data_IF_643881636313
#
_entry.id   IF_643881636313
#
_cell.length_a   1.000
_cell.length_b   1.000
_cell.length_c   1.000
_cell.angle_alpha   90.00
_cell.angle_beta   90.00
_cell.angle_gamma   90.00
#
_symmetry.space_group_name_H-M   'P 1'
#
loop_
_entity.id
_entity.type
_entity.pdbx_description
1 polymer ?
#
# COMPACT_ATOMS: atom_id res chain seq x y z
N UNK A 1 14.15 -42.89 -69.07
CA UNK A 1 14.90 -43.43 -68.16
C UNK A 1 15.21 -42.27 -67.06
N UNK A 2 15.44 -42.22 -65.73
CA UNK A 2 16.17 -41.46 -64.86
C UNK A 2 16.16 -39.73 -64.76
N UNK A 3 15.15 -39.48 -63.89
CA UNK A 3 15.42 -39.08 -62.18
C UNK A 3 15.91 -37.98 -62.05
N UNK A 4 15.38 -36.85 -61.30
CA UNK A 4 15.72 -36.32 -60.31
C UNK A 4 14.61 -35.72 -59.27
N UNK A 5 14.65 -36.40 -58.18
CA UNK A 5 13.98 -36.08 -56.61
C UNK A 5 14.53 -34.84 -56.64
N UNK A 6 14.00 -33.72 -56.05
CA UNK A 6 12.76 -33.69 -54.88
C UNK A 6 12.95 -32.77 -54.34
N UNK A 7 11.40 -31.94 -53.59
CA UNK A 7 11.44 -31.21 -52.38
C UNK A 7 12.51 -30.01 -52.58
N UNK A 8 10.88 -29.04 -52.34
CA UNK A 8 10.39 -27.95 -52.13
C UNK A 8 9.13 -27.73 -50.49
N UNK A 9 9.30 -28.59 -50.09
CA UNK A 9 7.95 -28.62 -48.90
C UNK A 9 8.73 -28.21 -47.71
N UNK A 10 8.59 -27.19 -46.93
CA UNK A 10 8.70 -27.28 -45.66
C UNK A 10 9.98 -25.93 -45.57
N UNK A 11 9.20 -24.54 -45.40
CA UNK A 11 10.18 -23.44 -44.62
C UNK A 11 9.57 -22.05 -44.17
N UNK A 12 8.04 -22.41 -44.11
CA UNK A 12 7.00 -21.49 -43.67
C UNK A 12 6.42 -21.79 -42.29
N UNK A 13 5.96 -20.74 -41.35
CA UNK A 13 5.85 -21.23 -40.00
C UNK A 13 6.85 -21.69 -39.02
N UNK A 14 7.67 -20.91 -38.39
CA UNK A 14 7.98 -20.65 -37.18
C UNK A 14 8.39 -19.66 -36.48
N UNK A 15 7.72 -18.45 -36.72
CA UNK A 15 8.20 -17.26 -35.79
C UNK A 15 7.16 -16.69 -34.83
N UNK A 16 5.86 -17.52 -34.51
CA UNK A 16 5.18 -17.17 -33.88
C UNK A 16 5.05 -17.20 -32.49
N UNK A 17 5.41 -18.04 -31.91
CA UNK A 17 5.81 -18.45 -30.86
C UNK A 17 6.76 -18.40 -29.79
N UNK A 18 7.28 -17.41 -29.42
CA UNK A 18 7.70 -16.66 -28.48
C UNK A 18 7.71 -15.58 -27.64
N UNK A 19 6.19 -15.17 -27.65
CA UNK A 19 5.36 -13.94 -27.17
C UNK A 19 4.65 -14.61 -26.17
N UNK A 20 4.13 -16.00 -26.07
CA UNK A 20 3.65 -15.84 -24.81
C UNK A 20 3.82 -16.51 -23.60
N UNK A 21 5.21 -16.17 -23.45
CA UNK A 21 5.61 -16.70 -22.05
C UNK A 21 6.55 -15.59 -21.25
N UNK A 22 6.57 -14.52 -22.01
CA UNK A 22 6.94 -13.13 -21.06
C UNK A 22 6.11 -12.87 -20.09
N UNK A 23 6.72 -13.13 -19.00
CA UNK A 23 5.56 -12.87 -17.60
C UNK A 23 5.44 -11.25 -17.82
N UNK A 24 4.48 -10.67 -18.05
CA UNK A 24 4.61 -9.46 -17.98
C UNK A 24 4.26 -9.07 -16.62
N UNK A 25 5.54 -8.83 -16.36
CA UNK A 25 6.10 -7.89 -14.93
C UNK A 25 4.89 -6.79 -15.75
N UNK A 26 5.05 -5.85 -14.54
CA UNK A 26 4.27 -4.57 -14.41
C UNK A 26 5.20 -3.50 -15.49
N UNK A 27 5.65 -3.35 -16.48
CA UNK A 27 6.41 -2.41 -16.82
C UNK A 27 5.35 -1.31 -17.02
N UNK A 28 5.25 0.03 -17.21
CA UNK A 28 4.89 0.87 -17.73
C UNK A 28 4.46 1.18 -18.75
N UNK A 29 3.35 1.51 -18.93
CA UNK A 29 2.58 1.49 -20.25
C UNK A 29 3.76 2.32 -21.39
N UNK A 30 3.82 2.19 -22.56
CA UNK A 30 4.64 2.98 -23.60
C UNK A 30 4.06 4.09 -23.62
N UNK A 31 5.06 5.19 -23.38
CA UNK A 31 5.38 6.50 -23.01
C UNK A 31 5.59 6.89 -21.63
N UNK A 32 4.86 6.11 -20.83
CA UNK A 32 4.99 6.26 -19.47
C UNK A 32 6.22 6.22 -18.65
N UNK A 33 7.18 7.30 -18.18
CA UNK A 33 8.53 6.68 -17.49
C UNK A 33 8.38 6.10 -16.50
N UNK A 34 9.22 5.29 -16.87
CA UNK A 34 9.87 4.54 -15.10
C UNK A 34 10.57 5.28 -14.19
N UNK A 35 10.12 5.97 -13.27
CA UNK A 35 11.64 6.55 -12.13
C UNK A 35 12.89 5.89 -11.66
N UNK A 36 14.19 6.25 -12.67
CA UNK A 36 15.17 5.82 -12.18
C UNK A 36 15.92 6.21 -10.81
N UNK A 37 15.61 4.52 -10.55
CA UNK A 37 16.00 4.59 -9.31
C UNK A 37 17.57 4.61 -9.01
N UNK A 38 18.28 4.72 -10.09
CA UNK A 38 20.11 4.40 -9.55
C UNK A 38 20.42 5.92 -10.03
N UNK A 39 19.80 7.43 -9.66
CA UNK A 39 19.91 8.48 -9.79
C UNK A 39 20.21 9.08 -8.49
N UNK A 40 19.58 8.48 -7.25
CA UNK A 40 19.20 8.94 -5.81
C UNK A 40 20.64 8.16 -5.09
N UNK A 41 21.34 9.15 -4.38
CA UNK A 41 22.23 8.79 -3.44
C UNK A 41 21.75 7.90 -1.69
N UNK A 42 22.55 7.02 -1.41
CA UNK A 42 22.67 6.00 -0.77
C UNK A 42 23.84 5.90 0.50
N UNK A 43 24.09 7.24 1.28
CA UNK A 43 25.43 7.01 1.90
C UNK A 43 24.88 7.41 3.20
N UNK A 44 23.54 7.67 3.95
CA UNK A 44 23.01 7.63 4.95
C UNK A 44 23.60 9.46 5.18
N UNK A 45 23.77 10.49 4.66
CA UNK A 45 24.13 11.36 4.21
C UNK A 45 22.33 12.12 4.99
N UNK A 46 22.21 13.51 5.46
CA UNK A 46 21.44 14.04 6.16
C UNK A 46 20.25 13.66 7.58
N UNK A 47 20.10 14.78 7.97
CA UNK A 47 19.31 14.64 9.06
C UNK A 47 18.27 13.47 8.78
N UNK A 48 18.18 12.91 10.06
CA UNK A 48 17.32 11.57 10.04
C UNK A 48 16.30 12.06 11.36
N UNK A 49 14.79 12.25 10.58
CA UNK A 49 13.54 12.41 11.80
C UNK A 49 12.97 11.18 12.53
N UNK A 50 12.15 11.60 13.11
CA UNK A 50 11.34 10.47 13.92
C UNK A 50 10.13 9.97 12.80
N UNK A 51 9.70 11.13 12.26
CA UNK A 51 9.02 10.72 10.82
C UNK A 51 9.72 9.82 9.94
N UNK A 52 10.94 9.54 10.08
CA UNK A 52 11.59 8.53 8.68
C UNK A 52 11.99 7.49 9.37
N UNK A 53 12.16 7.35 10.68
CA UNK A 53 12.25 5.86 11.80
C UNK A 53 10.95 5.97 11.53
N UNK A 54 9.80 6.35 11.64
CA UNK A 54 8.43 5.67 12.09
C UNK A 54 8.07 4.80 10.41
N UNK A 55 9.00 5.72 9.32
CA UNK A 55 8.25 5.31 8.29
C UNK A 55 9.31 3.58 7.83
N UNK A 56 10.19 3.75 8.54
CA UNK A 56 11.18 2.31 7.84
C UNK A 56 10.16 1.24 9.03
N UNK A 57 10.29 1.86 10.03
CA UNK A 57 9.18 0.78 11.49
C UNK A 57 7.76 0.14 10.49
N UNK A 58 6.87 1.37 9.67
CA UNK A 58 5.85 1.06 9.29
C UNK A 58 6.49 0.01 7.88
N UNK A 59 7.35 0.83 7.10
CA UNK A 59 7.75 -0.41 5.85
C UNK A 59 7.97 -2.23 6.34
N UNK A 60 8.66 -2.31 7.38
CA UNK A 60 9.24 -3.56 8.34
C UNK A 60 7.90 -4.20 8.56
N UNK A 61 7.10 -3.31 9.33
CA UNK A 61 6.09 -3.81 9.52
C UNK A 61 4.86 -4.54 8.41
N UNK A 62 4.91 -4.05 7.52
CA UNK A 62 4.40 -3.99 6.03
C UNK A 62 4.41 -5.57 5.66
N UNK A 63 6.20 -5.95 5.26
CA UNK A 63 6.67 -7.07 5.23
C UNK A 63 6.03 -8.41 6.26
N UNK A 64 6.02 -7.73 7.69
CA UNK A 64 5.90 -9.07 8.68
C UNK A 64 4.69 -9.57 8.56
N UNK A 65 3.37 -9.15 7.90
CA UNK A 65 2.49 -9.41 7.81
C UNK A 65 1.99 -9.55 6.04
N UNK A 66 2.01 -9.04 5.26
CA UNK A 66 2.01 -9.35 3.89
C UNK A 66 2.69 -10.49 2.93
N UNK A 67 3.90 -10.97 3.60
CA UNK A 67 4.66 -12.37 3.08
C UNK A 67 3.78 -13.25 3.10
N UNK A 68 2.91 -13.43 4.90
CA UNK A 68 2.24 -14.56 5.02
C UNK A 68 0.83 -14.69 4.64
N UNK A 69 0.20 -13.77 4.29
CA UNK A 69 -0.84 -13.12 3.91
C UNK A 69 -0.89 -13.63 2.15
N UNK A 70 -0.25 -13.25 1.92
CA UNK A 70 0.15 -13.89 0.25
C UNK A 70 0.15 -15.26 0.19
N UNK A 71 1.25 -15.41 1.08
CA UNK A 71 1.61 -16.91 0.75
C UNK A 71 0.44 -17.54 1.84
N UNK A 72 -0.78 -17.51 1.90
CA UNK A 72 -2.02 -18.07 2.75
C UNK A 72 -3.18 -17.50 1.41
N UNK A 73 -2.84 -16.64 0.36
CA UNK A 73 -3.53 -16.77 -0.68
C UNK A 73 -3.00 -17.61 -1.70
N UNK A 74 -1.60 -18.15 -1.44
CA UNK A 74 -1.65 -18.81 -2.99
C UNK A 74 -1.88 -20.36 -2.50
N UNK A 75 -2.46 -20.15 -1.24
CA UNK A 75 -2.51 -22.01 -0.66
C UNK A 75 -4.13 -22.21 -0.13
N UNK A 76 -4.68 -21.00 -0.13
CA UNK A 76 -6.68 -21.00 0.77
C UNK A 76 -7.30 -20.95 -0.75
N UNK A 77 -6.99 -19.72 -1.83
CA UNK A 77 -7.61 -19.10 -2.63
C UNK A 77 -8.04 -20.34 -4.19
N UNK A 78 -9.35 -20.40 -4.24
CA UNK A 78 -9.70 -21.49 -5.26
C UNK A 78 -9.32 -20.44 -6.93
N UNK A 79 -8.93 -19.26 -6.45
CA UNK A 79 -9.00 -18.55 -8.11
C UNK A 79 -7.81 -18.15 -7.97
N UNK A 80 -7.24 -18.68 -9.58
CA UNK A 80 -5.64 -18.43 -10.19
C UNK A 80 -5.47 -16.91 -9.76
N UNK A 81 -6.04 -16.05 -10.18
CA UNK A 81 -5.68 -14.68 -10.21
C UNK A 81 -5.47 -14.41 -8.70
N UNK A 82 -6.26 -14.52 -8.16
CA UNK A 82 -5.97 -14.01 -6.39
C UNK A 82 -4.50 -15.26 -5.83
N UNK A 83 -4.34 -16.38 -6.60
CA UNK A 83 -3.13 -17.16 -6.17
C UNK A 83 -2.21 -16.33 -6.56
N UNK A 84 -1.90 -15.86 -8.11
CA UNK A 84 -1.12 -15.01 -8.57
C UNK A 84 -0.73 -13.33 -8.34
N UNK A 85 -1.61 -12.66 -7.58
CA UNK A 85 -1.80 -11.45 -6.76
C UNK A 85 -0.91 -12.17 -5.46
N UNK A 86 -1.09 -13.16 -4.61
CA UNK A 86 -0.33 -13.52 -3.20
C UNK A 86 0.88 -13.81 -3.39
N UNK A 87 1.37 -14.47 -4.85
CA UNK A 87 2.42 -15.00 -5.21
C UNK A 87 3.42 -13.99 -5.65
N UNK A 88 3.40 -12.86 -6.26
CA UNK A 88 3.55 -11.28 -6.28
C UNK A 88 3.50 -10.07 -5.48
N UNK A 89 2.98 -10.09 -4.62
CA UNK A 89 2.83 -9.08 -3.44
C UNK A 89 3.79 -10.24 -2.29
N UNK A 90 3.75 -11.49 -1.96
CA UNK A 90 4.60 -11.82 -0.78
C UNK A 90 6.07 -11.77 -1.49
N UNK A 91 6.69 -12.35 -2.49
CA UNK A 91 7.95 -12.11 -3.49
C UNK A 91 8.06 -10.64 -3.30
N UNK A 92 7.51 -9.69 -3.70
CA UNK A 92 7.78 -7.79 -3.96
C UNK A 92 7.90 -7.88 -2.18
N UNK A 93 7.36 -8.13 -1.27
CA UNK A 93 7.28 -7.60 0.50
C UNK A 93 9.08 -8.55 0.82
N UNK A 94 8.79 -9.57 0.41
CA UNK A 94 10.44 -9.83 0.57
C UNK A 94 12.03 -9.04 0.28
N UNK A 95 11.74 -8.99 -1.13
CA UNK A 95 12.71 -7.35 -1.54
C UNK A 95 12.26 -6.21 -0.97
N UNK A 96 11.01 -5.83 -0.77
CA UNK A 96 11.43 -4.09 0.16
C UNK A 96 11.56 -4.73 1.49
N UNK A 97 11.26 -6.23 2.24
CA UNK A 97 11.94 -6.13 3.64
C UNK A 97 13.40 -5.89 3.60
N UNK A 98 14.04 -6.64 2.73
CA UNK A 98 15.81 -6.56 2.44
C UNK A 98 16.18 -5.57 2.89
N UNK A 99 15.54 -4.34 1.63
CA UNK A 99 15.45 -3.30 1.62
C UNK A 99 15.37 -1.99 2.78
N UNK A 100 14.82 -2.04 3.08
CA UNK A 100 14.10 -1.58 5.22
C UNK A 100 15.60 -2.03 5.95
N UNK A 101 15.58 -3.58 6.01
CA UNK A 101 16.00 -3.69 6.65
C UNK A 101 18.15 -3.31 6.61
N UNK A 102 18.93 -2.96 5.19
CA UNK A 102 19.95 -2.53 4.89
C UNK A 102 19.88 -1.14 5.29
N UNK A 103 18.47 -0.14 4.96
CA UNK A 103 18.17 1.01 5.09
C UNK A 103 18.87 1.45 6.91
N UNK A 104 17.49 0.61 7.40
CA UNK A 104 17.69 0.44 8.99
C UNK A 104 19.06 0.35 9.49
N UNK A 105 20.11 -0.79 9.24
CA UNK A 105 21.45 -0.88 9.57
C UNK A 105 21.88 0.23 9.37
N UNK A 106 21.85 0.78 8.15
CA UNK A 106 23.24 1.92 7.80
C UNK A 106 22.77 3.07 8.26
N UNK A 107 21.44 3.45 9.30
CA UNK A 107 21.04 4.30 9.85
C UNK A 107 21.23 4.14 11.24
N UNK A 108 21.22 3.07 12.00
CA UNK A 108 21.03 2.56 13.34
C UNK A 108 19.23 2.81 13.34
N UNK A 109 18.57 2.03 12.93
CA UNK A 109 16.78 2.29 13.03
C UNK A 109 16.56 1.23 14.22
N UNK A 110 16.12 0.73 14.84
CA UNK A 110 15.65 -0.54 15.26
C UNK A 110 14.72 -0.65 14.87
N UNK A 111 14.14 -1.76 14.68
CA UNK A 111 12.74 -2.39 13.42
C UNK A 111 12.28 -3.69 14.09
N UNK A 112 10.88 -3.81 14.17
CA UNK A 112 10.57 -4.48 15.16
C UNK A 112 10.60 -6.31 14.11
N UNK A 113 10.45 -7.17 14.37
CA UNK A 113 10.43 -8.87 14.57
C UNK A 113 9.34 -9.71 14.15
N UNK A 114 8.14 -8.70 15.12
CA UNK A 114 7.11 -9.61 14.34
C UNK A 114 6.01 -8.55 14.36
N UNK A 115 4.38 -8.87 13.46
CA UNK A 115 3.46 -8.33 13.70
C UNK A 115 3.33 -7.29 14.45
N UNK A 116 2.75 -5.99 14.59
CA UNK A 116 1.90 -5.72 15.56
C UNK A 116 0.42 -5.91 15.89
N UNK A 117 -0.58 -6.02 16.77
CA UNK A 117 -1.53 -6.50 17.43
C UNK A 117 -2.78 -6.88 16.29
N UNK A 118 -2.69 -5.31 15.36
CA UNK A 118 -3.87 -5.38 14.55
C UNK A 118 -3.58 -6.10 13.68
N UNK A 119 -2.15 -6.06 13.09
CA UNK A 119 -1.60 -7.00 11.84
C UNK A 119 -2.18 -8.56 11.95
N UNK A 120 -1.71 -9.19 12.97
CA UNK A 120 -1.91 -10.19 13.75
C UNK A 120 -3.39 -10.74 14.08
N UNK A 121 -4.21 -9.57 14.07
CA UNK A 121 -5.80 -9.78 13.87
C UNK A 121 -6.60 -10.04 12.31
N UNK A 122 -5.49 -9.38 11.87
CA UNK A 122 -5.82 -9.14 10.09
C UNK A 122 -5.34 -10.85 9.62
N UNK A 123 -4.28 -11.32 10.11
CA UNK A 123 -3.76 -12.66 9.90
C UNK A 123 -4.71 -13.75 10.31
N UNK A 124 -5.43 -13.34 11.53
CA UNK A 124 -6.44 -14.36 12.21
C UNK A 124 -7.35 -14.15 11.04
N UNK A 125 -8.12 -13.04 11.14
CA UNK A 125 -9.35 -13.21 9.79
C UNK A 125 -9.30 -13.74 8.94
N UNK A 126 -8.16 -13.53 8.28
CA UNK A 126 -7.28 -14.89 6.89
C UNK A 126 -7.91 -15.81 6.95
N UNK A 127 -7.08 -16.26 8.21
CA UNK A 127 -7.08 -17.53 8.45
C UNK A 127 -8.49 -18.74 8.64
N UNK A 128 -8.87 -17.88 9.36
CA UNK A 128 -10.50 -18.15 10.20
C UNK A 128 -11.69 -18.05 8.61
N UNK A 129 -11.17 -17.35 8.00
CA UNK A 129 -11.97 -17.18 6.48
C UNK A 129 -11.76 -17.99 5.44
N UNK A 130 -12.95 -18.71 4.84
CA UNK A 130 -12.78 -20.19 3.75
C UNK A 130 -13.13 -19.47 2.12
N UNK A 131 -12.93 -20.28 0.95
CA UNK A 131 -13.00 -20.12 -0.16
C UNK A 131 -13.07 -18.63 -0.54
N UNK A 132 -14.50 -18.12 -1.61
CA UNK A 132 -14.41 -16.88 -1.48
C UNK A 132 -14.61 -15.28 -0.56
N UNK A 133 -14.65 -15.95 0.45
CA UNK A 133 -14.92 -15.21 2.03
C UNK A 133 -13.12 -15.00 2.27
N UNK A 134 -12.15 -15.70 1.88
CA UNK A 134 -10.80 -15.39 2.02
C UNK A 134 -10.28 -14.76 1.38
N UNK A 135 -10.77 -14.85 -0.26
CA UNK A 135 -10.06 -13.68 -0.74
C UNK A 135 -10.83 -12.53 -0.92
N UNK A 136 -11.96 -12.17 -0.37
CA UNK A 136 -12.45 -10.73 0.13
C UNK A 136 -11.63 -10.00 1.15
N UNK A 137 -11.48 -10.96 2.41
CA UNK A 137 -10.99 -10.66 2.87
C UNK A 137 -9.17 -9.88 3.09
N UNK A 138 -8.69 -11.19 1.89
CA UNK A 138 -7.04 -10.95 1.64
C UNK A 138 -7.56 -9.43 0.75
N UNK A 139 -8.40 -9.15 -0.39
CA UNK A 139 -8.33 -8.24 -1.04
C UNK A 139 -8.46 -6.46 -0.31
N UNK A 140 -10.02 -6.89 0.74
CA UNK A 140 -9.57 -5.55 1.14
C UNK A 140 -9.08 -5.22 2.17
N UNK A 141 -8.37 -6.31 3.20
CA UNK A 141 -7.37 -5.47 4.09
C UNK A 141 -6.17 -5.21 3.13
N UNK A 142 -5.81 -5.64 2.64
CA UNK A 142 -4.10 -5.35 1.79
C UNK A 142 -4.50 -4.11 1.20
N UNK A 143 -5.82 -3.73 0.25
CA UNK A 143 -6.03 -2.59 -0.23
C UNK A 143 -6.34 -1.51 0.97
N UNK A 144 -6.74 -1.76 1.68
CA UNK A 144 -7.22 -0.39 2.75
C UNK A 144 -5.40 0.01 3.48
N UNK A 145 -4.97 -0.89 3.22
CA UNK A 145 -3.38 -0.99 3.95
C UNK A 145 -2.67 -0.04 3.01
N UNK A 146 -2.51 -0.48 1.69
CA UNK A 146 -1.87 0.36 0.62
C UNK A 146 -2.19 1.93 0.61
N UNK A 147 -3.76 1.98 0.71
CA UNK A 147 -4.57 3.14 0.40
C UNK A 147 -3.82 4.50 1.46
N UNK A 148 -3.80 3.29 2.73
CA UNK A 148 -3.44 4.43 3.73
C UNK A 148 -2.15 4.55 3.80
N UNK A 149 -1.18 3.84 3.63
CA UNK A 149 0.30 4.14 3.64
C UNK A 149 0.94 4.87 2.35
N UNK A 150 0.47 4.57 1.28
CA UNK A 150 0.50 5.41 -0.01
C UNK A 150 0.80 7.29 0.31
N UNK A 151 0.24 7.94 0.86
CA UNK A 151 0.51 9.36 1.13
C UNK A 151 1.76 9.69 1.89
N UNK A 152 1.52 8.58 3.16
CA UNK A 152 2.35 8.88 3.90
C UNK A 152 4.28 8.59 2.92
N UNK A 153 4.24 7.60 1.87
CA UNK A 153 5.85 7.46 1.46
C UNK A 153 5.60 8.74 0.62
N UNK A 154 4.37 9.22 -0.20
CA UNK A 154 4.96 10.66 -0.53
C UNK A 154 5.28 11.76 0.36
N UNK A 155 4.77 12.03 1.06
CA UNK A 155 5.04 13.15 2.17
C UNK A 155 6.67 12.63 2.82
N UNK A 156 7.32 11.75 2.55
CA UNK A 156 8.48 11.27 2.84
C UNK A 156 9.27 11.25 2.30
N UNK A 157 9.25 10.94 1.29
CA UNK A 157 9.67 11.02 -0.51
C UNK A 157 9.96 12.57 -0.56
N UNK A 158 8.91 13.43 -0.40
CA UNK A 158 8.67 14.77 -0.57
C UNK A 158 9.81 15.70 0.59
N UNK A 159 9.70 15.21 1.78
CA UNK A 159 9.89 15.74 2.85
C UNK A 159 11.41 16.02 3.26
N UNK A 160 11.51 14.36 3.77
CA UNK A 160 13.21 13.97 4.15
C UNK A 160 14.18 14.59 3.70
N UNK A 161 15.40 14.72 5.02
CA UNK A 161 16.37 15.26 4.57
C UNK A 161 17.69 14.15 4.14
N UNK A 162 17.46 12.83 4.53
CA UNK A 162 17.93 11.98 4.37
C UNK A 162 18.27 11.45 3.19
N UNK A 163 19.46 10.68 2.61
CA UNK A 163 19.04 10.25 1.00
C UNK A 163 18.81 8.83 1.19
N UNK A 164 19.14 8.09 2.07
CA UNK A 164 18.68 6.62 2.57
C UNK A 164 17.56 6.12 2.17
N UNK A 165 16.66 6.96 3.23
CA UNK A 165 15.44 7.23 3.20
C UNK A 165 14.44 7.54 1.98
N UNK A 166 15.05 8.76 1.31
CA UNK A 166 14.28 9.01 -0.01
C UNK A 166 14.46 8.04 -0.75
N UNK A 167 15.74 7.33 -0.81
CA UNK A 167 15.73 5.80 -1.79
C UNK A 167 14.75 4.90 -1.47
N UNK A 168 14.68 4.78 0.02
CA UNK A 168 13.93 3.73 0.36
C UNK A 168 11.78 3.93 0.10
N UNK A 169 11.78 5.20 0.77
CA UNK A 169 10.53 6.15 -0.27
C UNK A 169 10.09 5.78 -1.50
N UNK A 170 10.92 6.23 -2.12
CA UNK A 170 11.12 6.39 -3.62
C UNK A 170 10.66 4.51 -4.03
N UNK A 171 11.83 3.65 -3.76
CA UNK A 171 11.19 2.07 -4.29
C UNK A 171 10.02 1.50 -3.34
N UNK A 172 9.44 1.80 -1.72
CA UNK A 172 8.36 1.87 -1.71
C UNK A 172 7.02 2.19 -2.48
N UNK A 173 6.88 3.30 -2.71
CA UNK A 173 6.13 3.91 -3.73
C UNK A 173 5.75 2.93 -5.22
N UNK A 174 6.58 2.46 -5.46
CA UNK A 174 7.13 1.74 -7.13
C UNK A 174 5.65 0.58 -6.36
N UNK A 175 6.55 0.01 -5.33
CA UNK A 175 6.21 -1.27 -4.79
C UNK A 175 4.39 -1.49 -4.61
N UNK A 176 3.77 -0.53 -3.50
CA UNK A 176 2.85 0.17 -3.25
C UNK A 176 1.71 0.35 -4.44
N UNK A 177 2.21 0.91 -5.42
CA UNK A 177 1.58 1.45 -6.67
C UNK A 177 1.36 0.15 -7.88
N UNK A 178 2.56 -0.50 -7.77
CA UNK A 178 1.84 -2.07 -8.03
C UNK A 178 0.79 -2.85 -7.71
N UNK A 179 1.64 -2.91 -6.25
CA UNK A 179 0.31 -3.68 -5.26
C UNK A 179 -1.18 -3.39 -5.61
N UNK A 180 -1.25 -2.16 -5.89
CA UNK A 180 -2.74 -1.28 -5.88
C UNK A 180 -3.05 -1.81 -6.92
N UNK A 181 -2.68 -1.70 -7.87
CA UNK A 181 -2.65 -2.45 -9.18
C UNK A 181 -3.41 -3.89 -9.33
N UNK A 182 -2.18 -4.84 -8.97
CA UNK A 182 -2.67 -6.26 -8.79
C UNK A 182 -4.03 -6.19 -7.99
N UNK A 183 -3.92 -6.01 -6.61
CA UNK A 183 -5.32 -6.09 -5.84
C UNK A 183 -6.49 -6.15 -6.69
N UNK A 184 -6.47 -4.62 -7.49
CA UNK A 184 -7.51 -3.98 -8.32
C UNK A 184 -7.90 -4.42 -9.22
N UNK A 185 -7.16 -5.80 -10.07
CA UNK A 185 -7.16 -6.31 -10.87
C UNK A 185 -8.03 -7.38 -10.45
N UNK A 186 -8.24 -7.70 -9.26
CA UNK A 186 -8.96 -9.07 -8.51
C UNK A 186 -10.45 -8.98 -9.01
N UNK A 187 -11.06 -7.53 -9.69
CA UNK A 187 -12.54 -7.77 -9.70
C UNK A 187 -13.19 -7.27 -8.36
N UNK A 188 -12.68 -7.33 -6.98
CA UNK A 188 -13.08 -7.43 -5.60
C UNK A 188 -13.14 -6.24 -5.26
N UNK A 189 -11.83 -5.45 -5.30
CA UNK A 189 -12.52 -4.38 -4.78
C UNK A 189 -13.25 -3.08 -5.31
N UNK A 190 -14.44 -3.12 -4.39
CA UNK A 190 -15.27 -1.61 -3.97
C UNK A 190 -14.96 -0.29 -4.49
N UNK A 191 -14.45 0.39 -5.62
CA UNK A 191 -14.65 1.77 -5.86
C UNK A 191 -14.96 2.64 -4.91
N UNK A 192 -16.34 2.52 -4.93
CA UNK A 192 -17.48 3.19 -4.10
C UNK A 192 -17.30 3.18 -2.98
N UNK A 193 -16.77 2.51 -2.40
CA UNK A 193 -16.57 2.32 -0.71
C UNK A 193 -15.35 2.63 -0.05
N UNK A 194 -14.47 2.99 -1.62
CA UNK A 194 -13.13 3.81 -0.43
C UNK A 194 -12.77 5.28 0.02
N UNK A 195 -12.67 5.53 0.89
CA UNK A 195 -12.29 6.81 1.23
C UNK A 195 -12.40 7.98 -0.01
N UNK A 196 -12.89 8.85 0.24
CA UNK A 196 -12.87 10.12 -0.88
C UNK A 196 -11.60 11.19 -0.48
N UNK A 197 -11.10 11.44 -1.34
CA UNK A 197 -10.28 12.64 -0.67
C UNK A 197 -10.75 13.46 -0.05
N UNK A 198 -9.99 14.34 0.58
CA UNK A 198 -10.48 15.73 1.57
C UNK A 198 -10.37 16.69 0.32
N UNK A 199 -11.67 17.55 -0.02
CA UNK A 199 -11.70 18.63 -0.99
C UNK A 199 -10.03 19.32 -0.89
N UNK A 200 -9.25 19.79 -1.68
CA UNK A 200 -8.41 21.22 -1.88
C UNK A 200 -8.70 22.57 -0.82
N UNK A 201 -7.62 22.40 0.23
CA UNK A 201 -8.11 23.79 0.83
C UNK A 201 -8.61 24.57 -0.15
N UNK A 202 -9.47 25.95 0.31
CA UNK A 202 -9.55 26.66 -0.07
C UNK A 202 -8.72 27.59 0.10
N UNK A 203 -7.78 27.62 -0.88
CA UNK A 203 -6.55 28.83 -0.29
C UNK A 203 -7.27 30.18 -0.03
N UNK A 204 -6.40 30.67 1.02
CA UNK A 204 -6.47 32.15 1.20
C UNK A 204 -6.65 33.10 0.29
N UNK A 205 -7.72 33.62 -0.09
CA UNK A 205 -7.77 34.28 -1.34
C UNK A 205 -7.39 36.03 -1.05
N UNK A 206 -5.99 36.17 -0.42
CA UNK A 206 -5.58 37.24 0.03
C UNK A 206 -5.39 37.61 -1.83
N UNK A 207 -6.35 39.13 -1.84
CA UNK A 207 -6.32 39.34 -2.72
C UNK A 207 -5.05 39.95 -3.59
N UNK A 208 -4.21 39.94 -5.34
CA UNK A 208 -3.20 40.62 -5.81
C UNK A 208 -4.16 41.86 -5.72
N UNK A 209 -3.71 42.92 -4.91
CA UNK A 209 -3.46 44.13 -4.94
C UNK A 209 -2.78 44.82 -4.57
N UNK A 210 -1.73 45.28 -5.13
CA UNK A 210 -0.91 46.39 -5.19
C UNK A 210 0.30 45.86 -3.97
N UNK A 211 1.35 45.87 -4.76
CA UNK A 211 3.11 46.13 -4.53
C UNK A 211 2.91 47.36 -4.36
N UNK A 212 2.30 48.16 -3.56
CA UNK A 212 2.79 50.12 -3.72
C UNK A 212 3.88 49.80 -2.86
N UNK A 213 5.38 49.97 -3.52
CA UNK A 213 6.32 50.17 -2.64
C UNK A 213 5.84 51.49 -1.64
N UNK A 214 6.23 51.93 -0.40
CA UNK A 214 6.25 52.88 0.25
C UNK A 214 7.42 52.70 1.45
N UNK A 215 8.86 53.03 1.56
CA UNK A 215 9.61 53.21 1.66
C UNK A 215 9.46 53.58 3.24
N UNK A 216 9.51 53.09 4.52
CA UNK A 216 9.56 54.37 5.70
C UNK A 216 10.03 53.89 6.93
N UNK A 217 11.10 53.33 7.36
CA UNK A 217 12.03 53.70 8.75
C UNK A 217 11.55 53.02 10.05
N UNK A 218 12.63 51.87 10.37
CA UNK A 218 12.80 51.64 11.97
C UNK A 218 12.05 51.88 13.09
N UNK A 219 11.91 50.50 13.64
CA UNK A 219 12.40 50.75 15.10
C UNK A 219 12.47 49.05 15.41
N UNK A 220 13.36 48.49 16.48
CA UNK A 220 13.92 47.43 16.67
C UNK A 220 12.83 46.34 17.41
N UNK A 221 12.58 45.17 17.86
CA UNK A 221 12.85 44.39 18.74
C UNK A 221 12.46 42.86 18.19
N UNK A 222 12.89 41.73 18.54
CA UNK A 222 12.84 40.24 17.80
C UNK A 222 11.92 39.59 19.04
N UNK A 223 10.95 38.60 18.47
CA UNK A 223 10.59 37.88 19.41
C UNK A 223 9.81 36.43 18.51
N UNK A 224 9.97 35.06 18.74
CA UNK A 224 9.99 34.18 17.60
C UNK A 224 8.62 33.69 17.66
N UNK A 225 8.76 33.34 15.92
CA UNK A 225 7.26 33.18 15.22
C UNK A 225 6.84 31.22 15.46
N UNK A 226 5.98 31.48 16.43
CA UNK A 226 5.73 29.75 16.99
C UNK A 226 5.58 28.83 15.57
N UNK A 227 5.96 27.88 15.40
CA UNK A 227 6.22 26.65 14.17
C UNK A 227 5.03 25.80 14.67
N UNK A 228 3.77 26.23 15.04
CA UNK A 228 2.55 25.25 15.32
C UNK A 228 2.11 24.74 14.00
N UNK A 229 2.24 25.42 12.56
CA UNK A 229 1.25 24.76 11.39
C UNK A 229 2.13 23.68 10.91
N UNK A 230 2.80 22.56 11.26
CA UNK A 230 3.38 21.41 10.57
C UNK A 230 2.87 20.13 11.69
N UNK A 231 2.40 20.29 12.56
CA UNK A 231 2.49 19.33 13.64
C UNK A 231 0.99 18.92 13.84
N UNK A 232 0.17 19.36 12.74
CA UNK A 232 -1.36 19.04 12.68
C UNK A 232 -1.85 18.09 11.86
N UNK A 233 -1.07 18.11 10.99
CA UNK A 233 -1.09 16.90 10.09
C UNK A 233 -0.92 15.48 10.17
N UNK A 234 0.18 15.39 11.45
CA UNK A 234 0.26 14.19 11.85
C UNK A 234 -0.63 13.62 12.77
N UNK A 235 -1.44 14.68 14.06
CA UNK A 235 -1.77 14.14 14.81
C UNK A 235 -3.22 13.45 14.60
N UNK A 236 -3.82 14.50 13.03
CA UNK A 236 -5.35 13.90 12.52
C UNK A 236 -5.50 12.43 12.16
N UNK A 237 -4.18 11.59 11.62
CA UNK A 237 -4.46 10.27 11.47
C UNK A 237 -4.02 9.48 12.23
N UNK A 238 -4.15 9.65 13.46
CA UNK A 238 -3.66 9.06 14.74
C UNK A 238 -4.94 8.59 15.00
N UNK A 239 -5.80 9.62 15.63
CA UNK A 239 -7.04 9.80 16.53
C UNK A 239 -8.09 9.21 15.83
N UNK A 240 -7.75 8.72 14.58
CA UNK A 240 -9.35 8.14 13.92
C UNK A 240 -9.20 6.53 14.58
N UNK A 241 -8.29 5.83 15.13
CA UNK A 241 -8.03 3.95 15.60
C UNK A 241 -9.09 4.11 16.74
N UNK A 242 -9.33 4.99 17.51
CA UNK A 242 -9.18 4.67 19.12
C UNK A 242 -11.21 5.03 19.00
N UNK A 243 -11.42 6.07 18.10
CA UNK A 243 -13.33 5.85 18.08
C UNK A 243 -13.86 4.56 17.02
N UNK A 244 -13.10 3.68 16.61
CA UNK A 244 -13.83 2.80 15.70
C UNK A 244 -14.04 1.38 16.52
N UNK A 245 -13.14 1.25 16.98
CA UNK A 245 -12.51 -0.15 17.87
C UNK A 245 -13.72 0.12 19.04
N UNK A 246 -13.95 1.52 19.86
CA UNK A 246 -14.68 1.65 20.48
C UNK A 246 -16.01 1.62 20.48
N UNK A 247 -16.63 1.70 18.91
CA UNK A 247 -18.14 1.42 18.35
C UNK A 247 -18.59 0.23 18.03
N UNK A 248 -17.32 -0.83 17.53
CA UNK A 248 -17.42 -1.83 17.32
C UNK A 248 -17.47 -2.71 18.96
N UNK A 249 -16.81 -3.08 20.04
CA UNK A 249 -17.28 -3.67 20.83
C UNK A 249 -18.67 -2.92 21.62
N UNK A 250 -19.05 -1.93 21.18
CA UNK A 250 -20.71 -1.73 22.08
C UNK A 250 -21.27 -2.45 21.46
N UNK A 251 -21.55 -2.96 20.35
CA UNK A 251 -22.27 -2.95 19.49
C UNK A 251 -22.16 -4.86 19.37
N UNK A 252 -21.25 -5.64 19.82
CA UNK A 252 -20.79 -6.97 20.33
C UNK A 252 -21.06 -6.93 21.62
N UNK A 253 -21.94 -6.39 22.29
CA UNK A 253 -22.55 -6.51 24.08
C UNK A 253 -23.85 -6.44 23.73
N UNK A 254 -24.75 -6.16 22.42
CA UNK A 254 -26.17 -6.12 22.71
C UNK A 254 -26.48 -7.30 22.61
N UNK A 255 -27.39 -7.76 23.84
CA UNK A 255 -28.56 -9.05 23.90
C UNK A 255 -28.75 -9.96 22.73
N UNK A 256 -28.82 -10.57 22.15
CA UNK A 256 -29.73 -11.45 21.48
C UNK A 256 -31.36 -11.80 21.65
N UNK A 257 -31.97 -10.99 21.40
CA UNK A 257 -33.71 -10.82 21.61
C UNK A 257 -33.56 -12.39 20.83
N UNK A 258 -34.17 -13.08 21.80
CA UNK A 258 -34.65 -14.79 21.57
C UNK A 258 -35.84 -14.91 20.43
N UNK A 259 -35.38 -15.76 19.40
CA UNK A 259 -36.82 -15.66 18.88
C UNK A 259 -37.28 -17.11 19.21
N UNK A 260 -39.13 -16.82 19.29
CA UNK A 260 -39.83 -17.47 20.13
C UNK A 260 -40.55 -18.40 18.75
N UNK A 261 -40.16 -19.42 18.26
CA UNK A 261 -40.72 -20.45 16.98
C UNK A 261 -42.16 -20.52 17.76
N UNK A 262 -43.12 -20.50 16.63
CA UNK A 262 -44.68 -20.80 17.15
C UNK A 262 -44.70 -22.13 16.96
N UNK A 263 -44.81 -23.40 17.92
CA UNK A 263 -45.06 -24.51 17.69
C UNK A 263 -47.06 -24.82 16.95
N UNK A 264 -46.29 -25.39 15.45
CA UNK A 264 -47.63 -25.93 15.05
C UNK A 264 -48.37 -27.20 15.77
N UNK A 265 -48.94 -26.98 16.13
CA UNK A 265 -50.16 -28.42 16.26
C UNK A 265 -50.55 -28.79 14.82
N UNK A 266 -49.94 -30.10 15.32
CA UNK A 266 -51.03 -30.91 14.26
C UNK A 266 -51.72 -31.94 15.40
N UNK A 267 -53.13 -32.59 15.49
CA UNK A 267 -53.51 -33.40 15.91
C UNK A 267 -54.72 -33.69 15.12
N UNK A 268 -54.52 -35.06 14.31
CA UNK A 268 -55.42 -35.96 13.60
C UNK A 268 -56.73 -36.20 13.90
N UNK A 269 -57.92 -36.93 13.27
CA UNK A 269 -59.09 -37.38 13.23
C UNK A 269 -60.41 -35.99 12.89
#
# INVERSE_FOLDING_TARGET
MLSWRRWLSGAAMLVVAAVLLDPQGARAEPGVPEPPNGLLSDRGRGDLSDADRDFATKVRLAGLWEIPAGEMAQQRSDDPRIQSIGREIAAQHKILDKFVRDAAKKLDIALPDEPNADQQGWLGEMRDAEGTDFDKVYIDRLRAAHGKIFPAIATIRASTRNDTIRKLAQRTNQFVMTHMTLLESSGIVNFAALPTAPPPAAGNGGSANAVRVSAAANSETPSPITGTSMLLIVAAVLASVAGTVFAMRRLSQAPRRRYRRPQGRYFES
#
